data_IF_446413298174
#
_entry.id   IF_446413298174
#
_cell.length_a   1.000
_cell.length_b   1.000
_cell.length_c   1.000
_cell.angle_alpha   90.00
_cell.angle_beta   90.00
_cell.angle_gamma   90.00
#
_symmetry.space_group_name_H-M   'P 1'
#
loop_
_entity.id
_entity.type
_entity.pdbx_description
1 polymer ?
#
# COMPACT_ATOMS: atom_id res chain seq x y z
N UNK A 1 -12.43 -28.29 -19.84
CA UNK A 1 -12.17 -27.10 -20.06
C UNK A 1 -11.73 -25.94 -19.19
N UNK A 2 -11.16 -24.27 -19.57
CA UNK A 2 -10.12 -23.51 -18.93
C UNK A 2 -10.58 -23.24 -17.76
N UNK A 3 -9.70 -23.22 -17.01
CA UNK A 3 -9.77 -22.14 -15.49
C UNK A 3 -9.72 -20.85 -16.13
N UNK A 4 -10.58 -19.83 -15.74
CA UNK A 4 -10.26 -18.64 -15.58
C UNK A 4 -10.20 -17.81 -14.46
N UNK A 5 -8.96 -16.98 -14.56
CA UNK A 5 -8.26 -16.50 -13.35
C UNK A 5 -8.67 -14.93 -14.38
N UNK A 6 -9.08 -13.89 -12.70
CA UNK A 6 -8.69 -12.43 -12.75
C UNK A 6 -7.74 -11.86 -12.05
N UNK A 7 -6.95 -11.40 -12.06
CA UNK A 7 -6.22 -10.60 -11.72
C UNK A 7 -6.29 -9.22 -11.45
N UNK A 8 -7.10 -9.53 -10.19
CA UNK A 8 -8.16 -7.84 -9.87
C UNK A 8 -6.74 -6.87 -8.84
N UNK A 9 -6.52 -5.82 -9.92
CA UNK A 9 -5.47 -4.83 -8.86
C UNK A 9 -5.84 -3.57 -9.00
N UNK A 10 -5.40 -2.89 -8.39
CA UNK A 10 -5.16 -1.33 -8.31
C UNK A 10 -4.28 -0.54 -8.64
N UNK A 11 -3.64 0.08 -9.04
CA UNK A 11 -1.96 1.06 -9.14
C UNK A 11 -2.65 2.17 -10.09
N UNK A 12 -1.92 3.30 -8.95
CA UNK A 12 -1.74 4.60 -8.90
C UNK A 12 -0.77 5.09 -10.08
N UNK A 13 0.60 4.61 -9.76
CA UNK A 13 1.74 5.23 -10.78
C UNK A 13 1.52 3.98 -11.82
N UNK A 14 1.25 2.50 -11.69
CA UNK A 14 1.68 1.84 -12.90
C UNK A 14 2.52 0.65 -12.57
N UNK A 15 3.46 1.07 -11.21
CA UNK A 15 3.98 -0.15 -10.76
C UNK A 15 3.41 -1.54 -10.15
N UNK A 16 2.07 -1.47 -9.98
CA UNK A 16 1.23 -2.14 -9.69
C UNK A 16 0.85 -3.18 -10.73
N UNK A 17 0.27 -2.62 -11.93
CA UNK A 17 0.11 -3.00 -13.12
C UNK A 17 1.49 -3.24 -13.74
N UNK A 18 2.39 -3.36 -14.08
CA UNK A 18 3.91 -3.99 -14.25
C UNK A 18 3.87 -5.50 -13.60
N UNK A 19 3.45 -5.53 -12.30
CA UNK A 19 3.77 -6.22 -10.88
C UNK A 19 2.49 -7.43 -11.69
N UNK A 20 1.09 -6.78 -12.15
CA UNK A 20 0.24 -7.65 -12.36
C UNK A 20 0.20 -8.32 -14.11
N UNK A 21 1.00 -7.80 -14.68
CA UNK A 21 1.20 -8.40 -16.00
C UNK A 21 1.90 -9.27 -16.08
N UNK A 22 2.91 -9.32 -15.10
CA UNK A 22 4.36 -10.34 -14.56
C UNK A 22 3.61 -11.74 -14.06
N UNK A 23 2.15 -11.98 -12.91
CA UNK A 23 1.74 -12.02 -12.70
C UNK A 23 1.03 -12.91 -13.68
N UNK A 24 0.46 -12.24 -14.98
CA UNK A 24 -0.01 -12.78 -15.72
C UNK A 24 0.14 -14.15 -16.67
N UNK A 25 1.62 -13.27 -16.74
CA UNK A 25 2.56 -14.15 -17.77
C UNK A 25 2.80 -15.65 -17.11
N UNK A 26 2.90 -15.66 -15.96
CA UNK A 26 3.03 -16.37 -15.06
C UNK A 26 1.98 -17.71 -14.65
N UNK A 27 0.69 -17.36 -14.70
CA UNK A 27 -0.32 -18.18 -14.64
C UNK A 27 -0.82 -18.15 -16.26
N UNK A 28 -0.80 -17.38 -17.50
CA UNK A 28 -1.08 -17.95 -18.68
C UNK A 28 0.27 -18.86 -19.02
N UNK A 29 0.87 -19.41 -18.45
CA UNK A 29 2.03 -20.59 -18.59
C UNK A 29 1.66 -22.02 -18.03
N UNK A 30 0.60 -22.03 -17.57
CA UNK A 30 -0.38 -23.17 -17.01
C UNK A 30 -0.88 -23.82 -17.64
N UNK A 31 -1.40 -24.76 -18.63
CA UNK A 31 -2.25 -25.35 -19.27
C UNK A 31 -3.29 -25.24 -19.10
N UNK A 32 -4.15 -25.05 -19.84
CA UNK A 32 -5.53 -25.16 -19.30
C UNK A 32 -6.08 -23.68 -18.76
N UNK A 33 -5.31 -22.91 -18.40
CA UNK A 33 -5.23 -21.57 -17.60
C UNK A 33 -5.50 -20.64 -18.41
N UNK A 34 -6.90 -19.59 -18.32
CA UNK A 34 -6.99 -18.17 -19.29
C UNK A 34 -7.21 -17.35 -18.15
N UNK A 35 -6.20 -16.10 -18.20
CA UNK A 35 -6.08 -15.06 -17.61
C UNK A 35 -5.93 -13.83 -17.77
N UNK A 36 -7.01 -12.44 -17.17
CA UNK A 36 -7.55 -11.74 -17.12
C UNK A 36 -6.85 -10.68 -16.58
N UNK A 37 -6.08 -9.43 -16.78
CA UNK A 37 -5.80 -8.51 -15.79
C UNK A 37 -7.09 -7.64 -16.10
N UNK A 38 -7.43 -7.09 -14.31
CA UNK A 38 -8.65 -6.03 -13.95
C UNK A 38 -7.82 -4.89 -13.27
N UNK A 39 -8.47 -3.43 -13.82
CA UNK A 39 -7.71 -2.77 -12.67
C UNK A 39 -9.29 -2.42 -12.59
N UNK A 40 -9.19 -1.90 -11.06
CA UNK A 40 -10.12 -1.33 -10.60
C UNK A 40 -9.34 -0.63 -9.67
N UNK A 41 -10.76 1.00 -9.51
CA UNK A 41 -10.51 2.22 -8.39
C UNK A 41 -10.23 1.55 -7.15
N UNK A 42 -9.51 2.13 -6.62
CA UNK A 42 -8.56 1.93 -5.08
C UNK A 42 -10.02 2.69 -4.29
N UNK A 43 -10.63 1.10 -3.08
CA UNK A 43 -11.39 1.62 -2.28
C UNK A 43 -11.26 1.38 -0.92
N UNK A 44 -11.67 2.41 -0.03
CA UNK A 44 -11.43 1.78 1.74
C UNK A 44 -12.13 0.84 2.03
N UNK A 45 -11.57 0.15 2.94
CA UNK A 45 -12.18 -1.14 2.79
C UNK A 45 -13.52 -0.88 3.69
N UNK A 46 -14.56 -1.77 3.17
CA UNK A 46 -16.14 -1.63 3.68
C UNK A 46 -16.74 -1.44 5.33
N UNK A 47 -15.99 -2.26 5.55
CA UNK A 47 -15.70 -2.01 6.74
C UNK A 47 -15.68 -0.77 7.99
N UNK A 48 -14.65 0.06 7.31
CA UNK A 48 -14.25 1.41 7.90
C UNK A 48 -15.22 2.62 7.07
N UNK A 49 -16.21 2.32 5.82
CA UNK A 49 -16.88 3.09 5.41
C UNK A 49 -17.98 2.87 6.27
N UNK A 50 -18.53 1.73 6.55
CA UNK A 50 -19.79 1.07 6.99
C UNK A 50 -20.34 1.88 8.30
N UNK A 51 -18.95 1.96 9.14
CA UNK A 51 -18.72 2.49 10.31
C UNK A 51 -18.46 4.40 10.37
N UNK A 52 -18.46 4.70 8.98
CA UNK A 52 -17.99 6.13 9.39
C UNK A 52 -16.83 6.07 9.98
N UNK A 53 -16.03 5.78 9.58
CA UNK A 53 -14.51 5.72 9.78
C UNK A 53 -13.51 6.61 8.65
N UNK A 54 -13.03 7.32 9.56
CA UNK A 54 -12.14 8.45 8.51
C UNK A 54 -10.88 7.86 8.45
N UNK A 55 -10.02 7.37 7.48
CA UNK A 55 -9.33 6.65 7.16
C UNK A 55 -7.99 8.36 7.13
N UNK A 56 -6.95 7.90 7.96
CA UNK A 56 -5.62 9.25 7.37
C UNK A 56 -4.07 8.62 7.11
N UNK A 57 -3.68 8.21 6.09
CA UNK A 57 -2.73 7.92 5.64
C UNK A 57 -1.86 9.01 5.55
N UNK A 58 -0.40 8.71 5.53
CA UNK A 58 0.24 9.65 5.48
C UNK A 58 0.39 10.12 4.27
N UNK A 59 0.03 9.11 3.26
CA UNK A 59 0.32 9.76 1.89
C UNK A 59 2.09 10.34 1.59
N UNK A 60 2.22 11.17 0.88
CA UNK A 60 3.42 11.41 0.49
C UNK A 60 4.03 13.03 1.31
N UNK A 61 3.24 13.28 2.16
CA UNK A 61 3.38 14.27 3.16
C UNK A 61 4.73 13.82 4.14
N UNK A 62 5.66 12.63 4.05
CA UNK A 62 6.91 12.91 4.74
C UNK A 62 8.19 13.61 3.41
N UNK A 63 7.74 14.38 2.23
CA UNK A 63 8.57 14.50 1.72
C UNK A 63 9.82 13.75 0.84
N UNK A 64 10.71 14.13 0.52
CA UNK A 64 12.24 13.08 0.14
C UNK A 64 11.75 12.15 1.27
N UNK A 65 11.89 11.76 2.59
CA UNK A 65 11.95 10.69 2.78
C UNK A 65 11.05 9.55 2.23
N UNK A 66 9.95 9.97 1.71
CA UNK A 66 9.08 8.92 0.97
C UNK A 66 9.29 8.65 -0.96
N UNK A 67 10.54 9.23 -1.10
CA UNK A 67 10.94 8.71 -2.25
C UNK A 67 12.46 8.65 -2.02
N UNK A 68 13.01 8.33 -1.11
CA UNK A 68 14.43 7.65 -0.76
C UNK A 68 14.92 6.18 -1.32
N UNK A 69 16.07 6.21 -2.41
CA UNK A 69 15.94 4.79 -2.20
C UNK A 69 17.40 3.91 -2.40
N UNK A 70 17.93 4.70 -1.42
CA UNK A 70 19.15 4.69 -0.64
C UNK A 70 19.29 3.63 -0.03
N UNK A 71 18.45 2.98 0.56
CA UNK A 71 18.28 2.30 1.67
C UNK A 71 17.28 1.22 1.49
N UNK A 72 17.03 -0.30 1.75
CA UNK A 72 15.80 -0.94 1.50
C UNK A 72 15.05 -0.13 2.67
N UNK A 73 13.85 0.11 2.94
CA UNK A 73 12.88 0.26 3.88
C UNK A 73 11.31 0.13 3.35
N UNK A 74 10.44 -0.34 4.37
CA UNK A 74 9.20 -0.39 4.33
C UNK A 74 8.37 0.63 4.14
N UNK A 75 6.72 0.89 4.36
CA UNK A 75 5.89 1.72 4.27
C UNK A 75 5.68 2.34 2.76
N UNK A 76 4.83 2.54 2.79
CA UNK A 76 3.90 3.23 1.42
C UNK A 76 2.86 4.42 1.53
N UNK A 77 2.53 5.06 0.87
CA UNK A 77 1.45 6.20 1.03
C UNK A 77 0.16 5.88 1.84
N UNK A 78 -0.14 4.41 2.63
CA UNK A 78 -1.21 4.08 3.65
C UNK A 78 -0.51 3.85 4.65
N UNK A 79 0.68 4.08 5.60
CA UNK A 79 1.16 4.36 6.23
C UNK A 79 2.57 4.02 6.37
N UNK A 80 3.26 3.89 7.55
CA UNK A 80 4.49 3.62 8.06
C UNK A 80 4.86 2.07 8.31
N UNK A 81 6.01 1.37 7.95
CA UNK A 81 5.86 -0.02 7.86
C UNK A 81 7.61 -0.39 7.71
N UNK A 82 8.02 -1.72 7.93
CA UNK A 82 9.29 -2.17 8.08
C UNK A 82 9.06 -3.68 7.36
N UNK A 83 10.74 -4.41 6.95
CA UNK A 83 10.48 -5.00 6.26
C UNK A 83 11.33 -6.11 7.72
N UNK A 84 10.90 -7.04 7.66
CA UNK A 84 11.14 -7.82 8.86
C UNK A 84 12.81 -9.05 8.32
N UNK A 85 12.90 -8.92 7.11
CA UNK A 85 13.70 -10.16 6.45
C UNK A 85 12.86 -11.21 6.72
N UNK A 86 13.57 -12.53 6.19
CA UNK A 86 13.29 -13.94 6.01
C UNK A 86 13.28 -14.90 7.34
N UNK A 87 14.42 -14.18 8.20
CA UNK A 87 14.56 -14.73 9.08
C UNK A 87 13.82 -13.83 11.05
N UNK A 88 13.04 -12.59 10.27
CA UNK A 88 12.78 -11.47 11.50
C UNK A 88 13.60 -10.96 11.88
N UNK A 89 14.80 -11.37 11.69
CA UNK A 89 16.47 -10.21 12.63
C UNK A 89 16.29 -8.72 12.09
N UNK A 90 15.47 -8.57 10.71
CA UNK A 90 15.85 -7.11 10.85
C UNK A 90 14.84 -6.20 11.58
N UNK A 91 15.12 -5.45 12.32
CA UNK A 91 14.68 -4.16 13.14
C UNK A 91 14.09 -2.84 12.32
N UNK A 92 13.57 -2.10 12.50
CA UNK A 92 13.16 -0.83 11.78
C UNK A 92 14.50 0.54 11.96
N UNK A 93 14.35 0.41 10.84
CA UNK A 93 15.22 1.96 10.24
C UNK A 93 14.87 2.97 10.88
N UNK A 94 16.23 3.60 11.11
CA UNK A 94 15.95 5.02 11.59
C UNK A 94 15.05 6.12 10.60
N UNK A 95 14.89 5.51 8.90
CA UNK A 95 13.84 6.14 8.38
C UNK A 95 12.92 5.23 8.18
N UNK A 96 12.77 4.46 8.77
CA UNK A 96 10.82 3.94 8.74
C UNK A 96 10.54 4.39 10.34
N UNK A 97 11.54 4.73 11.34
CA UNK A 97 11.03 5.19 12.96
C UNK A 97 10.59 6.83 12.39
N UNK A 98 11.46 7.41 11.58
CA UNK A 98 11.37 9.18 10.90
C UNK A 98 9.70 8.50 10.55
N UNK A 99 9.32 7.87 9.47
CA UNK A 99 8.55 8.15 9.05
C UNK A 99 6.89 7.76 9.78
N UNK A 100 7.15 6.57 10.77
CA UNK A 100 6.34 6.42 11.95
C UNK A 100 5.82 7.42 12.82
N UNK A 101 6.80 8.19 13.37
CA UNK A 101 7.02 9.65 14.05
C UNK A 101 6.08 10.72 13.15
N UNK A 102 6.53 10.74 12.06
CA UNK A 102 5.75 11.83 10.85
C UNK A 102 4.02 11.16 10.45
N UNK A 103 3.88 10.05 10.40
CA UNK A 103 2.45 9.72 10.36
C UNK A 103 1.79 10.18 12.03
N UNK A 104 2.72 9.82 13.02
CA UNK A 104 1.80 10.16 14.51
C UNK A 104 1.37 11.51 14.15
N UNK A 105 2.01 12.32 14.09
CA UNK A 105 1.80 13.58 14.00
C UNK A 105 0.92 13.97 13.22
N UNK A 106 1.24 13.77 11.83
CA UNK A 106 0.50 14.06 10.82
C UNK A 106 -1.17 13.78 11.37
N UNK A 107 -1.39 12.18 11.93
CA UNK A 107 -2.71 12.04 11.90
C UNK A 107 -3.44 12.93 13.27
N UNK A 108 -2.59 12.43 14.12
CA UNK A 108 -3.21 13.59 15.81
C UNK A 108 -3.09 14.97 15.17
N UNK A 109 -2.79 15.46 14.41
CA UNK A 109 -2.60 16.95 13.89
C UNK A 109 -4.53 16.87 12.60
N UNK A 110 -4.58 16.19 12.26
CA UNK A 110 -6.08 16.12 11.68
C UNK A 110 -7.04 15.82 12.55
N UNK A 111 -6.92 14.82 13.42
CA UNK A 111 -7.46 14.34 14.65
C UNK A 111 -8.34 15.90 15.43
N UNK A 112 -6.89 16.28 16.09
CA UNK A 112 -7.35 17.83 16.28
C UNK A 112 -7.95 18.47 15.87
N UNK A 113 -7.62 18.72 14.07
CA UNK A 113 -8.42 19.93 13.72
C UNK A 113 -9.78 19.80 13.66
N UNK A 114 -10.18 17.96 13.19
CA UNK A 114 -11.76 17.50 12.84
C UNK A 114 -12.13 17.75 14.43
N UNK A 115 -11.57 17.25 15.59
CA UNK A 115 -12.54 17.91 16.67
C UNK A 115 -13.42 19.21 17.24
N UNK A 116 -12.04 20.01 16.15
CA UNK A 116 -12.47 21.86 16.84
C UNK A 116 -13.89 21.85 16.05
N UNK A 117 -13.76 21.13 14.99
CA UNK A 117 -15.24 21.61 14.05
C UNK A 117 -16.40 20.65 14.26
N UNK A 118 -16.51 19.83 14.98
CA UNK A 118 -17.77 18.90 15.44
C UNK A 118 -17.65 19.45 17.09
#
# INVERSE_FOLDING_TARGET
MATKIYIVYYSTWGHVATLAEEIKKGADSVPGVEVTVWRVPETLPEELTHHGMLFVPVGYTHGAGMFAMDEVKGGSPYGAGTFAGADGSRTPTDAELALAEHQGKYFAGIAKKLKAVV
#
